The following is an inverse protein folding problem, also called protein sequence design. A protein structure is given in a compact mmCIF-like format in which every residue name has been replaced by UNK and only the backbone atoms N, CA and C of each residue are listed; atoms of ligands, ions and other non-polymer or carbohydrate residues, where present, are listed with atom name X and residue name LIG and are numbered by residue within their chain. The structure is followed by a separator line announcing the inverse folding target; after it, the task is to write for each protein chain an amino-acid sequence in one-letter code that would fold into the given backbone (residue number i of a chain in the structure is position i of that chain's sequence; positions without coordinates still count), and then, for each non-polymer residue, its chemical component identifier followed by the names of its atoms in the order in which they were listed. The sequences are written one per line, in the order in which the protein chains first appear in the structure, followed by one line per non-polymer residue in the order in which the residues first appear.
data_IF_548903508683
#
_entry.id   IF_548903508683
#
_cell.length_a   1.000
_cell.length_b   1.000
_cell.length_c   1.000
_cell.angle_alpha   90.00
_cell.angle_beta   90.00
_cell.angle_gamma   90.00
#
_symmetry.space_group_name_H-M   'P 1'
#
loop_
_entity.id
_entity.type
_entity.pdbx_description
1 polymer ?
#
# COMPACT_ATOMS: atom_id res chain seq x y z
N UNK A 1 -3.47 -6.44 13.47
CA UNK A 1 -2.10 -5.64 12.42
C UNK A 1 -0.67 -6.42 12.46
N UNK A 2 -0.44 -7.53 11.58
CA UNK A 2 0.31 -8.53 11.16
C UNK A 2 1.62 -7.82 10.78
N UNK A 3 1.95 -6.80 10.77
CA UNK A 3 3.15 -6.04 10.71
C UNK A 3 3.19 -5.03 11.92
N UNK A 4 3.39 -5.51 12.96
CA UNK A 4 4.14 -4.52 14.13
C UNK A 4 4.98 -3.77 14.03
N UNK A 5 6.08 -3.98 13.56
CA UNK A 5 6.92 -2.96 13.51
C UNK A 5 7.21 -2.99 12.17
N UNK A 6 6.87 -2.41 11.57
CA UNK A 6 6.57 -1.59 10.31
C UNK A 6 7.60 0.11 10.64
N UNK A 7 8.32 0.21 9.88
CA UNK A 7 9.00 1.68 9.94
C UNK A 7 8.40 2.66 9.63
N UNK A 8 7.02 2.44 8.59
CA UNK A 8 6.15 3.40 8.50
C UNK A 8 4.38 3.13 8.98
N UNK A 9 4.00 4.22 9.71
CA UNK A 9 2.65 4.00 10.00
C UNK A 9 1.35 3.42 8.30
N UNK A 10 0.31 2.62 9.13
CA UNK A 10 -0.13 2.67 8.13
C UNK A 10 -1.12 3.84 7.74
N UNK A 11 -1.35 3.66 6.44
CA UNK A 11 -2.07 5.15 5.70
C UNK A 11 -3.47 4.87 6.41
N UNK A 12 -3.86 6.22 6.72
CA UNK A 12 -5.52 6.01 7.08
C UNK A 12 -6.18 7.22 6.16
N UNK A 13 -6.77 7.05 5.38
CA UNK A 13 -7.58 8.15 4.70
C UNK A 13 -8.97 8.44 5.63
N UNK A 14 -8.55 10.10 5.65
CA UNK A 14 -10.11 10.95 6.36
C UNK A 14 -10.37 11.76 5.09
N UNK A 15 -11.74 11.44 4.94
CA UNK A 15 -12.25 12.00 4.10
C UNK A 15 -12.94 13.62 4.54
N UNK A 16 -12.64 13.96 5.34
CA UNK A 16 -12.96 15.33 5.97
C UNK A 16 -11.43 16.23 5.61
N UNK A 17 -10.30 15.59 5.36
CA UNK A 17 -9.18 16.57 5.08
C UNK A 17 -8.81 16.82 3.69
N UNK A 18 -8.35 17.95 3.24
CA UNK A 18 -7.87 17.80 1.55
C UNK A 18 -6.40 17.35 1.55
N UNK A 19 -6.29 16.95 0.58
CA UNK A 19 -5.16 16.11 -0.24
C UNK A 19 -3.98 16.26 0.32
N UNK A 20 -3.81 17.41 0.69
CA UNK A 20 -2.15 17.47 1.35
C UNK A 20 -2.54 18.23 3.05
N UNK A 21 -2.80 17.87 3.61
CA UNK A 21 -3.50 17.73 4.60
C UNK A 21 -3.70 15.78 4.93
N UNK A 22 -3.83 15.19 4.20
CA UNK A 22 -3.97 13.52 4.65
C UNK A 22 -2.48 13.55 4.55
N UNK A 23 -2.14 12.05 5.32
CA UNK A 23 -1.00 11.37 6.10
C UNK A 23 -0.06 11.11 4.50
N UNK A 24 0.90 11.10 4.39
CA UNK A 24 2.11 10.32 3.82
C UNK A 24 1.48 9.12 3.29
N UNK A 25 1.33 9.08 2.00
CA UNK A 25 1.27 7.57 1.27
C UNK A 25 2.55 6.60 0.78
N UNK A 26 3.32 5.89 2.12
CA UNK A 26 4.46 5.41 1.52
C UNK A 26 4.33 4.15 1.03
N UNK A 27 5.06 3.93 0.00
CA UNK A 27 5.05 2.56 -1.14
C UNK A 27 6.20 2.13 -0.33
N UNK A 28 5.93 0.20 0.22
CA UNK A 28 7.19 -0.64 0.88
C UNK A 28 6.94 -1.78 -0.17
N UNK A 29 8.54 -2.22 -0.24
CA UNK A 29 8.65 -3.89 -0.68
C UNK A 29 8.59 -4.92 -0.03
N UNK A 30 7.84 -5.72 0.57
CA UNK A 30 7.81 -6.73 1.80
C UNK A 30 7.69 -8.19 0.88
N UNK A 31 8.51 -9.17 1.52
CA UNK A 31 8.33 -10.63 1.34
C UNK A 31 7.32 -11.03 2.94
N UNK A 32 6.15 -11.50 2.07
CA UNK A 32 5.35 -11.98 2.82
C UNK A 32 5.00 -13.73 2.84
N UNK A 33 4.49 -14.25 3.66
CA UNK A 33 4.15 -15.56 3.72
C UNK A 33 2.47 -15.96 4.42
N UNK A 34 1.84 -16.47 3.60
CA UNK A 34 0.35 -16.86 3.81
C UNK A 34 0.69 -17.96 5.14
N UNK A 35 -0.37 -17.54 5.92
CA UNK A 35 -0.45 -18.35 6.74
C UNK A 35 -2.02 -19.21 6.38
N UNK A 36 -2.41 -20.38 6.47
CA UNK A 36 -3.27 -20.81 6.06
C UNK A 36 -4.25 -20.81 7.36
N UNK A 37 -3.72 -21.28 8.45
CA UNK A 37 -4.65 -21.22 9.25
C UNK A 37 -5.24 -20.09 10.50
N UNK A 38 -4.65 -18.71 9.66
CA UNK A 38 -5.49 -17.55 10.41
C UNK A 38 -6.02 -16.63 8.49
N UNK A 39 -5.97 -17.51 7.26
CA UNK A 39 -6.37 -16.93 6.45
C UNK A 39 -5.69 -15.60 5.98
N UNK A 40 -4.35 -15.13 6.08
CA UNK A 40 -3.79 -13.74 6.16
C UNK A 40 -2.22 -14.06 5.46
N UNK A 41 -1.87 -13.19 5.01
CA UNK A 41 -0.37 -12.83 4.79
C UNK A 41 0.37 -12.25 5.65
N UNK A 42 1.61 -13.08 6.57
CA UNK A 42 2.56 -12.60 7.18
C UNK A 42 3.28 -11.67 6.95
N UNK A 43 4.25 -10.68 7.38
CA UNK A 43 5.17 -10.43 6.88
C UNK A 43 6.49 -11.52 7.28
N UNK A 44 7.39 -11.46 6.77
CA UNK A 44 8.79 -11.68 6.82
C UNK A 44 10.03 -11.03 6.88
N UNK A 45 10.27 -10.37 5.63
CA UNK A 45 11.29 -9.27 5.42
C UNK A 45 10.93 -8.11 4.97
N UNK A 46 11.58 -6.95 5.03
CA UNK A 46 11.40 -5.71 3.97
C UNK A 46 12.60 -5.75 2.90
N UNK A 47 12.49 -5.41 1.76
CA UNK A 47 13.26 -5.71 0.80
C UNK A 47 13.86 -4.41 0.11
N UNK A 48 13.00 -3.26 0.43
CA UNK A 48 14.18 -1.90 0.54
C UNK A 48 13.36 -1.14 1.19
N UNK A 49 13.82 0.35 1.61
CA UNK A 49 13.35 1.52 2.57
C UNK A 49 12.03 1.74 1.90
N UNK A 50 10.78 2.18 2.87
CA UNK A 50 9.81 3.07 2.35
C UNK A 50 10.41 4.06 1.72
N UNK A 51 9.04 4.45 0.78
CA UNK A 51 9.78 5.89 -0.24
C UNK A 51 7.91 6.38 -0.53
N UNK A 52 8.27 7.64 -0.93
CA UNK A 52 7.15 8.41 -1.14
C UNK A 52 7.27 8.35 -2.45
N UNK A 53 7.97 7.85 -3.25
CA UNK A 53 8.26 8.10 -4.38
C UNK A 53 7.66 6.64 -5.18
N UNK A 54 6.35 7.33 -6.54
CA UNK A 54 5.46 5.93 -7.17
C UNK A 54 6.80 5.34 -7.83
N UNK A 55 6.35 3.53 -7.41
CA UNK A 55 7.47 2.99 -8.09
C UNK A 55 6.95 2.83 -9.48
N UNK A 56 8.15 2.40 -10.33
CA UNK A 56 7.77 2.52 -11.77
C UNK A 56 7.00 1.75 -12.40
N UNK A 57 6.80 0.37 -12.09
CA UNK A 57 5.88 -0.52 -12.29
C UNK A 57 4.59 -0.11 -11.81
N UNK A 58 4.29 0.94 -11.09
CA UNK A 58 2.72 1.28 -10.64
C UNK A 58 2.06 2.34 -11.30
N UNK A 59 2.25 2.36 -12.91
CA UNK A 59 0.85 2.81 -13.91
C UNK A 59 -0.20 2.05 -13.45
N UNK A 60 -0.90 3.07 -13.21
CA UNK A 60 -2.26 2.78 -13.25
C UNK A 60 -3.07 2.81 -13.93
N UNK A 61 -3.16 2.16 -15.37
CA UNK A 61 -3.83 2.46 -16.32
C UNK A 61 -5.28 2.73 -16.00
N UNK A 62 -5.25 3.84 -16.81
CA UNK A 62 -6.96 4.39 -16.49
C UNK A 62 -7.84 3.42 -17.55
N UNK A 63 -8.21 2.32 -17.47
CA UNK A 63 -9.45 2.05 -17.59
C UNK A 63 -10.47 2.81 -17.73
N UNK A 64 -10.05 3.36 -18.77
CA UNK A 64 -11.06 4.10 -19.60
C UNK A 64 -12.65 3.85 -19.28
N UNK A 65 -13.48 3.95 -19.04
CA UNK A 65 -15.02 2.81 -18.70
C UNK A 65 -15.25 2.62 -20.54
N UNK A 66 -15.97 1.03 -20.06
CA UNK A 66 -16.22 0.43 -21.38
C UNK A 66 -17.44 1.71 -22.36
N UNK A 67 -16.93 1.80 -23.82
CA UNK A 67 -18.11 2.81 -24.27
C UNK A 67 -18.92 1.84 -24.05
N UNK A 68 -20.29 2.54 -24.06
CA UNK A 68 -21.72 2.29 -24.18
C UNK A 68 -21.86 2.68 -25.52
N UNK A 69 -22.52 2.40 -25.89
CA UNK A 69 -22.75 2.68 -27.34
C UNK A 69 -24.80 1.74 -27.54
#
# INVERSE_FOLDING_TARGET
MLWRDSPVKPFRFNPKLEKDQQGDRYFVEIKAKFLPGREQWGFMELLGEPTLDVPKYYKPEKISNPQVA
#
